data_IF_284720054156
#
_entry.id   IF_284720054156
#
_cell.length_a   1.000
_cell.length_b   1.000
_cell.length_c   1.000
_cell.angle_alpha   90.00
_cell.angle_beta   90.00
_cell.angle_gamma   90.00
#
_symmetry.space_group_name_H-M   'P 1'
#
loop_
_entity.id
_entity.type
_entity.pdbx_description
1 polymer ?
#
# COMPACT_ATOMS: atom_id res chain seq x y z
N UNK A 1 -4.36 -71.11 1.31
CA UNK A 1 -3.88 -72.12 0.11
C UNK A 1 -3.65 -71.42 -1.04
N UNK A 2 -1.70 -71.55 -1.35
CA UNK A 2 -0.78 -72.39 -1.19
C UNK A 2 0.46 -71.58 -1.83
N UNK A 3 1.64 -71.82 -1.09
CA UNK A 3 3.01 -71.67 -1.20
C UNK A 3 3.57 -72.52 -2.28
N UNK A 4 4.57 -72.09 -3.15
CA UNK A 4 5.95 -72.71 -3.59
C UNK A 4 6.35 -72.19 -4.06
N UNK A 5 7.57 -71.62 -3.45
CA UNK A 5 8.99 -72.58 -3.31
C UNK A 5 10.18 -72.31 -4.23
N UNK A 6 11.25 -71.89 -4.37
CA UNK A 6 12.65 -71.42 -5.16
C UNK A 6 13.12 -73.08 -5.60
N UNK A 7 14.29 -73.03 -6.47
CA UNK A 7 15.39 -72.44 -6.10
C UNK A 7 16.21 -71.87 -7.49
N UNK A 8 17.16 -71.31 -7.22
CA UNK A 8 18.59 -72.40 -6.25
C UNK A 8 19.57 -71.78 -7.18
N UNK A 9 20.62 -71.59 -8.16
CA UNK A 9 22.03 -72.26 -8.10
C UNK A 9 23.19 -71.23 -8.18
N UNK A 10 24.08 -71.09 -7.85
CA UNK A 10 25.29 -70.61 -7.67
C UNK A 10 26.19 -71.90 -8.39
N UNK A 11 27.48 -71.60 -8.80
CA UNK A 11 28.48 -69.95 -9.18
C UNK A 11 29.25 -70.71 -10.38
N UNK A 12 30.24 -69.79 -11.18
CA UNK A 12 31.78 -70.27 -11.44
C UNK A 12 32.51 -69.17 -11.22
N UNK A 13 33.68 -68.98 -10.62
CA UNK A 13 34.55 -68.32 -11.05
C UNK A 13 35.31 -68.16 -12.18
N UNK A 14 35.97 -67.54 -12.97
CA UNK A 14 37.22 -67.43 -13.88
C UNK A 14 38.26 -65.99 -13.65
N UNK A 15 39.28 -66.81 -13.55
CA UNK A 15 40.26 -65.50 -13.50
C UNK A 15 40.99 -64.56 -14.30
N UNK A 16 41.25 -63.29 -13.36
CA UNK A 16 42.18 -62.44 -13.78
C UNK A 16 43.07 -62.13 -14.79
N UNK A 17 43.27 -61.10 -15.37
CA UNK A 17 44.56 -60.88 -16.28
C UNK A 17 44.48 -59.81 -15.60
N UNK A 18 45.36 -58.82 -14.87
CA UNK A 18 46.05 -57.67 -14.66
C UNK A 18 46.67 -56.75 -15.60
N UNK A 19 46.09 -55.94 -16.19
CA UNK A 19 46.79 -54.64 -17.23
C UNK A 19 46.41 -53.44 -16.50
N UNK A 20 48.31 -53.42 -15.98
CA UNK A 20 48.19 -51.74 -15.58
C UNK A 20 48.34 -51.26 -16.72
N UNK A 21 47.03 -50.31 -16.69
CA UNK A 21 47.15 -48.87 -17.51
C UNK A 21 48.05 -47.78 -16.61
N UNK A 22 48.77 -47.51 -16.77
CA UNK A 22 49.49 -45.67 -16.48
C UNK A 22 49.03 -45.21 -16.74
N UNK A 23 47.92 -44.37 -16.09
CA UNK A 23 47.07 -42.97 -16.45
C UNK A 23 48.00 -42.12 -15.74
N UNK A 24 48.36 -41.30 -17.04
CA UNK A 24 48.67 -39.59 -16.75
C UNK A 24 48.06 -38.95 -16.32
N UNK A 25 47.92 -38.31 -15.29
CA UNK A 25 46.99 -37.42 -14.58
C UNK A 25 47.50 -36.31 -15.19
N UNK A 26 47.13 -35.69 -16.03
CA UNK A 26 47.30 -34.49 -16.45
C UNK A 26 46.38 -33.63 -15.24
N UNK A 27 47.12 -32.59 -14.43
CA UNK A 27 46.41 -32.05 -13.44
C UNK A 27 45.79 -30.63 -14.42
N UNK A 28 44.70 -30.41 -14.83
CA UNK A 28 43.86 -29.14 -15.14
C UNK A 28 43.82 -28.39 -13.90
N UNK A 29 44.57 -27.03 -13.94
CA UNK A 29 44.01 -26.04 -12.60
C UNK A 29 42.50 -26.01 -13.00
N UNK A 30 41.59 -26.72 -12.09
CA UNK A 30 40.34 -25.95 -11.34
C UNK A 30 40.36 -24.13 -11.27
N UNK A 31 39.83 -23.84 -12.64
CA UNK A 31 39.56 -22.27 -12.16
C UNK A 31 38.37 -22.65 -11.62
N UNK A 32 38.61 -21.76 -10.32
CA UNK A 32 37.97 -22.03 -8.70
C UNK A 32 36.61 -20.47 -9.47
N UNK A 33 36.05 -20.54 -10.10
CA UNK A 33 34.69 -19.47 -10.45
C UNK A 33 34.51 -19.25 -9.25
N UNK A 34 35.22 -17.63 -8.90
CA UNK A 34 34.88 -17.15 -7.42
C UNK A 34 32.93 -17.07 -7.50
N UNK A 35 32.30 -17.41 -6.88
CA UNK A 35 31.09 -17.26 -7.08
C UNK A 35 30.91 -15.57 -6.09
N UNK A 36 31.21 -14.48 -6.97
CA UNK A 36 30.94 -13.11 -6.42
C UNK A 36 29.23 -13.49 -6.00
N UNK A 37 29.30 -13.59 -4.02
CA UNK A 37 27.97 -13.16 -3.57
C UNK A 37 27.34 -11.71 -4.27
N UNK A 38 26.65 -11.96 -5.00
CA UNK A 38 25.67 -10.64 -5.80
C UNK A 38 25.20 -10.55 -4.42
N UNK A 39 25.38 -9.29 -4.21
CA UNK A 39 25.29 -8.23 -2.40
C UNK A 39 23.60 -8.17 -2.63
N UNK A 40 23.05 -9.18 -2.39
CA UNK A 40 21.66 -8.75 -2.52
C UNK A 40 20.63 -7.23 -2.26
N UNK A 41 20.22 -7.15 -3.03
CA UNK A 41 20.05 -5.38 -2.89
C UNK A 41 18.73 -5.39 -2.02
N UNK A 42 19.44 -4.18 -1.41
CA UNK A 42 18.19 -4.25 0.09
C UNK A 42 17.52 -3.48 -0.15
N UNK A 43 16.69 -3.37 -0.34
CA UNK A 43 15.14 -2.15 -0.03
C UNK A 43 15.54 -0.79 0.69
N UNK A 44 15.57 -0.09 -0.16
CA UNK A 44 15.33 1.25 -0.12
C UNK A 44 14.21 1.70 0.83
N UNK A 45 14.56 3.04 1.93
CA UNK A 45 13.60 3.01 2.91
C UNK A 45 11.97 3.46 1.51
N UNK A 46 10.89 3.34 2.35
CA UNK A 46 9.69 4.08 2.35
C UNK A 46 9.50 4.63 3.32
N UNK A 47 8.90 5.60 3.11
CA UNK A 47 8.87 6.69 4.18
C UNK A 47 7.33 7.86 4.63
N UNK A 48 6.39 6.84 3.87
CA UNK A 48 5.00 7.57 4.08
C UNK A 48 4.26 7.49 2.79
N UNK A 49 2.88 7.98 2.67
CA UNK A 49 2.35 7.97 1.97
C UNK A 49 2.50 9.40 0.79
N UNK A 50 2.64 9.26 0.32
CA UNK A 50 3.20 10.34 -1.09
C UNK A 50 1.91 11.08 -1.55
N UNK A 51 0.91 9.99 -2.26
CA UNK A 51 -0.55 10.62 -2.44
C UNK A 51 -1.93 9.23 -2.60
N UNK A 52 -2.75 9.57 -3.14
CA UNK A 52 -3.79 8.83 -3.40
C UNK A 52 -4.22 9.14 -4.61
N UNK A 53 -4.54 8.77 -5.70
CA UNK A 53 -5.32 8.97 -6.71
C UNK A 53 -7.13 8.30 -6.51
N UNK A 54 -8.04 9.08 -6.84
CA UNK A 54 -9.31 8.73 -6.90
C UNK A 54 -10.08 9.03 -7.92
N UNK A 55 -10.86 7.68 -8.22
CA UNK A 55 -11.76 7.37 -9.78
C UNK A 55 -13.03 8.33 -9.49
N UNK A 56 -13.27 9.48 -10.11
CA UNK A 56 -14.82 10.42 -10.05
C UNK A 56 -15.50 9.88 -11.48
N UNK A 57 -16.59 10.31 -11.02
CA UNK A 57 -17.49 10.54 -12.42
C UNK A 57 -17.49 11.98 -12.84
N UNK A 58 -17.41 13.03 -12.16
CA UNK A 58 -17.83 14.32 -12.34
C UNK A 58 -16.02 14.93 -11.53
N UNK A 59 -15.60 15.56 -12.49
CA UNK A 59 -14.51 15.82 -11.83
C UNK A 59 -14.50 17.51 -11.33
N UNK A 60 -15.14 18.15 -11.51
CA UNK A 60 -15.93 19.65 -11.31
C UNK A 60 -16.56 19.35 -10.16
N UNK A 61 -17.83 18.68 -10.10
CA UNK A 61 -18.08 18.50 -8.66
C UNK A 61 -17.44 17.98 -7.49
N UNK A 62 -16.61 16.97 -7.48
CA UNK A 62 -15.78 16.36 -6.95
C UNK A 62 -14.54 17.08 -6.66
N UNK A 63 -13.88 17.78 -7.75
CA UNK A 63 -13.22 19.45 -7.58
C UNK A 63 -13.88 20.20 -6.03
N UNK A 64 -15.15 20.55 -6.51
CA UNK A 64 -15.35 21.78 -5.64
C UNK A 64 -15.71 21.13 -3.82
N UNK A 65 -16.00 19.59 -3.98
CA UNK A 65 -16.10 19.08 -2.48
C UNK A 65 -14.74 19.24 -1.67
N UNK A 66 -13.40 18.60 -2.66
CA UNK A 66 -12.53 18.71 -2.27
C UNK A 66 -12.11 19.60 -1.47
N UNK A 67 -12.00 21.31 -2.52
CA UNK A 67 -11.49 22.45 -2.08
C UNK A 67 -12.76 23.23 -0.84
N UNK A 68 -14.03 23.16 -1.47
CA UNK A 68 -15.11 23.59 -0.34
C UNK A 68 -15.19 23.02 0.75
N UNK A 69 -15.29 21.81 0.84
CA UNK A 69 -15.42 20.64 2.05
C UNK A 69 -14.34 20.42 3.33
N UNK A 70 -13.37 20.06 2.65
CA UNK A 70 -11.89 19.79 2.95
C UNK A 70 -11.00 20.96 2.96
N UNK A 71 -11.06 22.28 2.26
CA UNK A 71 -10.51 23.26 2.09
C UNK A 71 -9.23 23.26 1.81
N UNK A 72 -8.91 21.96 1.21
CA UNK A 72 -7.91 21.51 0.08
C UNK A 72 -7.43 22.68 -1.05
N UNK A 73 -6.51 23.11 -1.34
CA UNK A 73 -6.12 23.47 -2.48
C UNK A 73 -5.56 22.73 -3.03
N UNK A 74 -6.65 23.61 -4.52
CA UNK A 74 -6.37 22.57 -6.41
C UNK A 74 -5.32 23.31 -6.67
N UNK A 75 -3.79 23.38 -5.91
CA UNK A 75 -2.89 23.79 -6.58
C UNK A 75 -1.55 22.80 -5.92
N UNK A 76 -1.29 21.26 -6.54
CA UNK A 76 -0.13 20.74 -7.05
C UNK A 76 0.99 21.46 -7.51
N UNK A 77 1.84 22.18 -6.93
CA UNK A 77 2.91 23.21 -7.66
C UNK A 77 3.53 21.92 -8.40
N UNK A 78 3.62 22.68 -10.25
CA UNK A 78 4.27 21.69 -10.98
C UNK A 78 3.75 20.31 -11.62
N UNK A 79 2.63 19.83 -11.20
CA UNK A 79 1.56 18.81 -11.50
C UNK A 79 0.97 19.21 -12.83
N UNK A 80 1.61 18.66 -13.97
CA UNK A 80 1.01 19.21 -15.28
C UNK A 80 0.08 18.18 -15.94
N UNK A 81 -0.61 17.35 -14.80
CA UNK A 81 -1.42 16.56 -15.18
C UNK A 81 -2.67 17.70 -15.46
N UNK A 82 -3.68 17.00 -16.33
CA UNK A 82 -4.96 17.58 -16.93
C UNK A 82 -5.97 17.52 -15.72
N UNK A 83 -5.64 16.20 -14.64
CA UNK A 83 -6.72 16.22 -13.32
C UNK A 83 -6.49 17.00 -12.38
N UNK A 84 -7.26 17.26 -11.47
CA UNK A 84 -7.51 18.16 -9.98
C UNK A 84 -6.59 17.67 -9.59
N UNK A 85 -5.98 18.12 -9.16
CA UNK A 85 -4.78 17.26 -8.05
C UNK A 85 -4.79 18.90 -6.39
N UNK A 86 -4.72 18.15 -5.54
CA UNK A 86 -5.11 18.81 -4.26
C UNK A 86 -3.89 18.51 -3.10
N UNK A 87 -3.00 20.05 -2.85
CA UNK A 87 -1.82 19.26 -2.00
C UNK A 87 -2.75 19.45 -0.52
N UNK A 88 -2.36 18.70 0.64
CA UNK A 88 -2.15 18.42 1.52
C UNK A 88 -0.85 18.81 2.91
N UNK A 89 -1.49 20.43 2.93
CA UNK A 89 -0.22 21.28 3.17
C UNK A 89 -0.13 21.34 4.82
N UNK A 90 0.80 21.26 5.58
CA UNK A 90 2.32 21.25 5.18
C UNK A 90 2.59 20.29 4.69
N UNK A 91 2.24 18.77 4.50
CA UNK A 91 2.61 17.65 4.69
C UNK A 91 3.56 16.83 3.13
N UNK A 92 3.07 18.22 1.88
CA UNK A 92 3.30 17.57 0.35
C UNK A 92 2.56 16.38 -0.15
N UNK A 93 1.84 15.67 0.98
CA UNK A 93 1.26 14.77 0.53
C UNK A 93 -0.20 15.14 -0.71
N UNK A 94 -0.54 14.30 -1.35
CA UNK A 94 -1.49 14.74 -2.31
C UNK A 94 -3.04 14.09 -2.60
N UNK A 95 -3.83 14.83 -3.00
CA UNK A 95 -5.12 13.86 -3.36
C UNK A 95 -5.66 14.14 -4.62
N UNK A 96 -5.52 13.27 -5.88
CA UNK A 96 -5.79 13.08 -6.93
C UNK A 96 -6.93 12.63 -7.58
N UNK A 97 -7.31 13.45 -7.94
CA UNK A 97 -9.17 13.20 -8.93
C UNK A 97 -8.31 12.51 -10.75
N UNK A 98 -9.07 11.45 -11.13
CA UNK A 98 -8.82 10.86 -12.24
C UNK A 98 -10.27 11.12 -12.61
N UNK A 99 -10.61 11.06 -14.15
CA UNK A 99 -11.65 10.55 -14.46
C UNK A 99 -12.32 9.14 -14.55
N UNK A 100 -12.99 8.74 -14.08
CA UNK A 100 -13.21 7.49 -14.22
C UNK A 100 -13.33 6.84 -15.87
N UNK A 101 -12.95 5.66 -16.05
CA UNK A 101 -12.53 5.09 -17.61
C UNK A 101 -13.93 5.27 -18.08
N UNK A 102 -14.24 5.69 -19.33
CA UNK A 102 -15.08 6.06 -19.68
C UNK A 102 -15.84 4.36 -20.37
N UNK A 103 -15.13 3.31 -20.27
CA UNK A 103 -15.71 1.98 -20.84
C UNK A 103 -16.59 1.62 -19.11
N UNK A 104 -15.90 1.72 -18.11
CA UNK A 104 -16.27 1.35 -16.79
C UNK A 104 -17.53 2.52 -16.22
N UNK A 105 -18.78 1.87 -16.40
CA UNK A 105 -20.21 1.95 -15.91
C UNK A 105 -19.85 2.57 -14.36
N UNK A 106 -20.45 3.63 -13.50
CA UNK A 106 -20.68 3.53 -12.10
C UNK A 106 -20.56 2.43 -11.16
N UNK A 107 -21.66 1.68 -11.97
CA UNK A 107 -22.11 0.02 -11.16
C UNK A 107 -20.99 -1.05 -11.31
N UNK A 108 -19.82 -0.22 -12.18
CA UNK A 108 -18.61 -1.99 -12.76
C UNK A 108 -17.33 -1.23 -12.24
N UNK A 109 -17.14 0.15 -11.73
CA UNK A 109 -16.12 -0.09 -11.07
C UNK A 109 -16.15 0.24 -9.69
N UNK A 110 -15.05 -1.25 -9.64
CA UNK A 110 -15.22 -2.12 -8.03
C UNK A 110 -14.06 -1.35 -7.55
N UNK A 111 -13.33 -0.61 -7.66
CA UNK A 111 -12.42 -0.02 -6.82
C UNK A 111 -12.69 1.91 -7.54
N UNK A 112 -12.61 2.37 -6.48
CA UNK A 112 -12.63 4.03 -6.69
C UNK A 112 -10.89 4.46 -6.29
N UNK A 113 -10.26 3.67 -5.46
CA UNK A 113 -9.42 4.03 -4.98
C UNK A 113 -8.00 3.43 -6.27
N UNK A 114 -7.79 4.70 -7.04
CA UNK A 114 -6.94 4.46 -8.15
C UNK A 114 -5.63 4.18 -8.18
N UNK A 115 -4.97 4.79 -7.42
CA UNK A 115 -3.67 4.65 -6.69
C UNK A 115 -3.48 4.99 -5.53
N UNK A 116 -2.37 4.07 -5.08
CA UNK A 116 -1.87 4.50 -3.57
C UNK A 116 -0.60 4.47 -3.54
N UNK A 117 0.46 5.72 -3.67
CA UNK A 117 1.91 6.23 -3.58
C UNK A 117 2.82 6.31 -2.80
N UNK A 118 3.99 5.83 -2.42
CA UNK A 118 4.56 5.59 -1.30
C UNK A 118 5.71 6.48 -1.78
N UNK A 119 6.39 7.37 -1.00
CA UNK A 119 7.37 8.19 -0.94
C UNK A 119 8.56 7.46 -0.32
N UNK A 120 9.80 7.30 -1.24
CA UNK A 120 11.03 6.73 -1.53
C UNK A 120 12.40 7.39 -1.46
N UNK A 121 12.98 7.42 -0.86
CA UNK A 121 14.30 8.26 -1.07
C UNK A 121 15.25 7.67 -1.86
N UNK A 122 15.21 6.57 -2.34
CA UNK A 122 15.91 5.99 -3.85
C UNK A 122 15.15 5.20 -4.79
N UNK A 123 14.62 5.97 -5.86
CA UNK A 123 13.45 5.26 -6.73
C UNK A 123 14.19 4.17 -7.58
N UNK A 124 15.70 4.25 -7.76
CA UNK A 124 15.78 3.73 -8.87
C UNK A 124 16.74 2.59 -8.19
N UNK A 125 16.96 2.42 -7.11
CA UNK A 125 17.28 1.30 -6.41
C UNK A 125 15.94 0.69 -5.87
N UNK A 126 14.73 1.45 -5.78
CA UNK A 126 13.57 0.76 -5.60
C UNK A 126 12.92 0.14 -6.63
N UNK A 127 13.11 0.37 -8.06
CA UNK A 127 12.77 0.13 -9.25
C UNK A 127 13.69 -1.27 -9.44
N UNK A 128 14.83 -1.37 -8.70
CA UNK A 128 15.98 -2.30 -9.43
C UNK A 128 16.12 -3.51 -8.51
N UNK A 129 15.29 -3.21 -6.89
CA UNK A 129 14.96 -4.27 -5.96
C UNK A 129 13.78 -5.26 -6.23
N UNK A 130 12.34 -4.66 -6.76
CA UNK A 130 11.14 -5.13 -6.74
C UNK A 130 11.68 -5.97 -7.88
N UNK A 131 12.14 -5.35 -9.29
CA UNK A 131 12.70 -6.49 -10.47
C UNK A 131 13.16 -7.42 -10.33
N UNK A 132 14.33 -7.40 -9.18
CA UNK A 132 15.03 -8.72 -8.96
C UNK A 132 14.46 -9.38 -7.93
N UNK A 133 13.10 -9.07 -7.42
CA UNK A 133 12.32 -10.09 -6.48
C UNK A 133 11.66 -10.69 -7.52
N UNK A 134 11.18 -10.37 -8.68
CA UNK A 134 10.33 -10.86 -10.05
C UNK A 134 9.26 -10.02 -9.89
N UNK A 135 9.28 -8.68 -9.55
CA UNK A 135 7.85 -8.03 -9.02
C UNK A 135 8.10 -7.55 -10.72
N UNK A 136 6.75 -7.26 -11.27
CA UNK A 136 6.85 -6.70 -12.62
C UNK A 136 6.32 -4.97 -11.97
N UNK A 137 7.25 -3.90 -12.62
CA UNK A 137 7.56 -2.64 -13.00
C UNK A 137 7.44 -2.00 -14.14
N UNK A 138 6.50 -1.26 -13.77
CA UNK A 138 6.55 -0.34 -15.06
C UNK A 138 7.84 0.62 -15.27
N UNK A 139 8.55 1.24 -15.96
CA UNK A 139 9.18 2.34 -16.74
C UNK A 139 9.36 3.47 -15.76
N UNK A 140 10.28 3.70 -15.36
CA UNK A 140 10.62 5.35 -14.41
C UNK A 140 9.76 6.06 -15.07
N UNK A 141 9.12 7.33 -14.60
CA UNK A 141 8.93 8.36 -15.47
C UNK A 141 8.84 9.75 -14.46
N UNK A 142 9.26 10.92 -14.89
CA UNK A 142 9.88 12.07 -14.80
C UNK A 142 8.96 12.77 -15.06
N UNK A 143 8.63 13.13 -13.57
CA UNK A 143 7.20 14.44 -13.92
C UNK A 143 8.09 15.88 -14.12
N UNK A 144 7.10 16.79 -14.84
CA UNK A 144 7.32 18.17 -14.85
C UNK A 144 8.15 18.59 -13.67
N UNK A 145 7.46 18.61 -12.61
CA UNK A 145 7.85 18.94 -10.69
C UNK A 145 9.33 18.47 -10.22
N UNK A 146 10.00 17.73 -11.26
CA UNK A 146 11.49 16.82 -11.18
C UNK A 146 11.02 15.74 -9.97
N UNK A 147 9.85 15.21 -9.87
CA UNK A 147 9.28 14.16 -9.42
C UNK A 147 9.58 12.87 -10.29
N UNK A 148 9.88 11.94 -9.71
CA UNK A 148 10.16 10.45 -10.64
C UNK A 148 9.42 9.44 -9.65
N UNK A 149 8.72 8.74 -10.71
CA UNK A 149 8.25 7.70 -10.03
C UNK A 149 7.75 6.54 -11.16
N UNK A 150 7.46 4.69 -10.54
CA UNK A 150 7.27 3.61 -11.22
C UNK A 150 5.91 3.28 -10.39
N UNK A 151 5.17 2.83 -11.23
CA UNK A 151 4.19 1.77 -10.87
C UNK A 151 4.14 -0.02 -10.80
N UNK A 152 3.66 -0.63 -9.74
CA UNK A 152 3.98 -1.65 -9.53
C UNK A 152 2.19 -2.29 -9.33
N UNK A 153 1.47 -3.58 -9.77
CA UNK A 153 0.59 -4.09 -8.86
C UNK A 153 1.03 -4.89 -7.95
N UNK A 154 -0.16 -4.63 -6.78
CA UNK A 154 -0.05 -5.67 -5.75
C UNK A 154 -0.67 -6.63 -6.04
N UNK A 155 -0.61 -7.94 -4.94
CA UNK A 155 -1.33 -9.16 -5.74
C UNK A 155 -3.13 -9.08 -6.25
N UNK A 156 -3.61 -8.09 -5.30
CA UNK A 156 -5.49 -8.08 -5.67
C UNK A 156 -5.22 -7.15 -6.95
N UNK A 157 -4.36 -6.48 -7.60
CA UNK A 157 -4.15 -6.03 -8.84
C UNK A 157 -4.32 -4.36 -8.54
N UNK A 158 -4.40 -3.43 -7.25
CA UNK A 158 -4.28 -2.33 -6.93
C UNK A 158 -2.82 -1.77 -7.76
N UNK A 159 -3.06 -0.44 -8.12
CA UNK A 159 -2.00 0.16 -8.72
C UNK A 159 -1.35 1.27 -7.38
N UNK A 160 0.20 0.68 -7.00
CA UNK A 160 0.75 1.13 -6.17
C UNK A 160 1.82 1.87 -6.86
N UNK A 161 2.43 2.76 -6.43
CA UNK A 161 3.55 4.09 -6.87
C UNK A 161 4.59 3.93 -6.11
N UNK A 162 6.27 4.08 -6.50
CA UNK A 162 6.53 4.34 -5.80
C UNK A 162 7.22 6.03 -6.21
N UNK A 163 7.61 6.59 -5.38
CA UNK A 163 7.86 8.06 -5.77
C UNK A 163 9.19 8.64 -5.06
N UNK A 164 9.72 9.56 -5.96
CA UNK A 164 10.83 10.17 -4.99
C UNK A 164 10.76 12.09 -5.67
N UNK A 165 10.62 12.67 -4.88
CA UNK A 165 10.44 14.20 -5.01
C UNK A 165 11.70 15.00 -4.52
N UNK A 166 11.99 15.66 -5.38
CA UNK A 166 13.07 16.50 -5.01
C UNK A 166 12.62 17.30 -4.04
N UNK A 167 13.12 17.92 -2.66
CA UNK A 167 12.87 18.24 -1.50
C UNK A 167 12.70 19.89 -1.95
N UNK A 168 11.18 20.40 -1.65
CA UNK A 168 10.95 21.84 -1.82
C UNK A 168 11.61 22.44 -0.97
N UNK A 169 11.65 23.82 -1.26
CA UNK A 169 12.37 24.64 -0.08
C UNK A 169 11.66 25.05 0.48
N UNK A 170 10.11 25.28 -0.21
CA UNK A 170 9.17 26.04 0.24
C UNK A 170 8.08 25.49 1.12
N UNK A 171 7.78 26.11 2.20
CA UNK A 171 6.76 25.17 3.27
C UNK A 171 5.75 25.52 2.41
N UNK A 172 4.88 25.04 2.50
CA UNK A 172 3.03 25.43 1.32
C UNK A 172 2.35 25.70 3.34
N UNK A 173 1.46 26.83 3.18
CA UNK A 173 0.99 27.20 4.13
C UNK A 173 -0.23 26.69 4.11
N UNK A 174 -1.03 26.42 5.35
CA UNK A 174 -2.04 25.45 5.41
C UNK A 174 -3.26 26.76 5.11
N UNK A 175 -3.97 26.18 4.22
CA UNK A 175 -4.83 27.21 3.88
C UNK A 175 -6.02 27.25 5.41
N UNK A 176 -6.62 28.63 5.39
CA UNK A 176 -7.79 28.72 6.45
C UNK A 176 -8.73 28.10 6.89
N UNK A 177 -9.40 27.08 6.20
CA UNK A 177 -10.15 26.12 6.17
C UNK A 177 -9.75 24.80 6.02
N UNK A 178 -8.43 24.38 5.43
CA UNK A 178 -7.80 22.99 5.73
C UNK A 178 -8.13 22.75 6.92
N UNK A 179 -8.83 21.23 6.85
CA UNK A 179 -9.16 20.46 8.19
C UNK A 179 -7.99 19.76 8.47
N UNK A 180 -7.43 18.84 7.58
CA UNK A 180 -6.77 18.08 7.85
C UNK A 180 -4.83 18.50 6.99
N UNK A 181 -3.99 18.42 7.77
CA UNK A 181 -2.20 18.61 7.32
C UNK A 181 -1.74 17.58 7.02
N UNK A 182 -2.19 15.74 7.04
CA UNK A 182 -1.69 14.67 7.12
C UNK A 182 -2.58 13.70 6.39
N UNK A 183 -2.44 13.19 5.12
CA UNK A 183 -3.19 12.06 5.19
C UNK A 183 -2.52 10.82 5.74
N UNK A 184 -2.97 9.90 6.65
CA UNK A 184 -2.14 9.11 7.46
C UNK A 184 -2.55 7.13 7.09
N UNK A 185 -3.46 7.26 6.28
CA UNK A 185 -3.64 6.15 5.80
C UNK A 185 -4.61 5.76 4.48
N UNK A 186 -4.35 4.76 3.93
CA UNK A 186 -5.69 4.43 2.48
C UNK A 186 -6.06 3.00 2.85
N UNK A 187 -6.81 3.04 2.76
CA UNK A 187 -7.67 1.43 3.40
C UNK A 187 -7.99 0.48 1.99
N UNK A 188 -7.90 -0.63 1.41
CA UNK A 188 -8.40 -1.45 0.20
C UNK A 188 -9.21 -3.06 0.81
N UNK A 189 -10.35 -2.95 -0.27
CA UNK A 189 -10.16 -4.98 -0.13
C UNK A 189 -9.12 -5.69 -0.47
N UNK A 190 -9.10 -6.37 0.35
CA UNK A 190 -7.94 -7.68 0.61
C UNK A 190 -9.38 -9.11 0.74
N UNK A 191 -8.40 -10.09 -0.06
CA UNK A 191 -9.37 -11.80 -0.56
C UNK A 191 -8.95 -12.43 0.34
N UNK A 192 -7.11 -11.93 -0.80
CA UNK A 192 -5.87 -12.85 0.25
C UNK A 192 -4.65 -12.25 0.63
N UNK A 193 -5.22 -12.66 2.26
CA UNK A 193 -4.19 -12.09 3.00
C UNK A 193 -2.64 -12.30 2.99
N UNK A 194 -2.63 -14.08 2.97
CA UNK A 194 -1.53 -14.18 3.02
C UNK A 194 -0.56 -13.66 1.19
N UNK A 195 -1.30 -13.62 0.35
CA UNK A 195 -0.72 -12.92 -0.86
C UNK A 195 -0.23 -11.37 -0.58
N UNK A 196 -1.18 -11.13 -0.08
CA UNK A 196 -1.01 -9.40 0.25
C UNK A 196 0.15 -9.17 1.27
N UNK A 197 0.61 -9.91 2.36
CA UNK A 197 1.28 -10.42 3.77
C UNK A 197 3.22 -10.50 2.82
N UNK A 198 3.16 -11.03 1.61
CA UNK A 198 3.85 -11.29 0.90
C UNK A 198 4.42 -10.50 0.40
N UNK A 199 3.74 -9.54 0.09
CA UNK A 199 4.00 -8.65 -0.69
C UNK A 199 4.29 -7.19 0.29
N UNK A 200 3.39 -6.75 0.85
CA UNK A 200 3.62 -5.77 1.80
C UNK A 200 4.65 -6.27 3.06
N UNK A 201 4.61 -7.17 3.85
CA UNK A 201 5.46 -7.63 4.96
C UNK A 201 6.57 -8.03 4.59
N UNK A 202 6.43 -8.56 3.53
CA UNK A 202 7.90 -9.39 3.14
C UNK A 202 8.78 -9.45 2.38
N UNK A 203 8.21 -8.79 1.24
CA UNK A 203 9.01 -7.88 0.20
C UNK A 203 9.35 -6.52 0.26
N UNK A 204 8.29 -5.88 0.71
CA UNK A 204 7.84 -4.29 1.29
C UNK A 204 8.50 -4.17 2.63
N UNK A 205 8.73 -4.88 3.69
CA UNK A 205 8.80 -4.76 5.25
C UNK A 205 8.05 -3.94 5.96
N UNK A 206 6.84 -3.76 5.33
CA UNK A 206 5.50 -2.81 6.33
C UNK A 206 5.70 -4.07 7.55
N UNK A 207 5.17 -3.08 8.00
CA UNK A 207 5.09 -3.94 9.62
C UNK A 207 3.76 -3.93 10.03
N UNK A 208 3.29 -4.63 10.70
CA UNK A 208 2.05 -5.03 11.45
C UNK A 208 1.65 -4.10 12.85
N UNK A 209 0.77 -2.99 12.68
CA UNK A 209 0.30 -1.99 13.00
C UNK A 209 -1.03 -2.22 14.39
N UNK A 210 -1.70 -2.46 14.02
CA UNK A 210 -3.36 -3.17 14.73
C UNK A 210 -3.79 -3.68 13.74
N UNK A 211 -5.16 -4.62 14.44
CA UNK A 211 -5.68 -5.47 13.70
C UNK A 211 -6.95 -5.84 14.69
N UNK A 212 -7.91 -5.56 14.26
CA UNK A 212 -9.38 -6.32 14.81
C UNK A 212 -10.55 -6.33 14.05
N UNK A 213 -11.63 -6.86 15.29
CA UNK A 213 -13.13 -7.01 13.79
C UNK A 213 -14.03 -6.59 14.63
N UNK A 214 -15.08 -6.83 13.99
CA UNK A 214 -16.73 -6.59 14.52
C UNK A 214 -16.89 -7.62 15.93
N UNK A 215 -16.41 -8.65 16.25
CA UNK A 215 -16.24 -9.44 17.27
C UNK A 215 -15.08 -9.37 17.92
N UNK A 216 -14.50 -9.46 19.17
CA UNK A 216 -13.81 -9.56 19.96
C UNK A 216 -12.19 -10.36 19.35
N UNK A 217 -12.38 -11.78 18.58
CA UNK A 217 -12.30 -12.91 17.98
C UNK A 217 -11.67 -12.44 16.92
N UNK A 218 -12.69 -11.49 16.13
CA UNK A 218 -12.41 -11.50 14.42
C UNK A 218 -11.50 -10.64 14.23
N UNK A 219 -11.21 -10.58 12.48
CA UNK A 219 -10.26 -10.08 12.02
C UNK A 219 -11.02 -9.41 10.92
N UNK A 220 -11.55 -8.39 11.13
CA UNK A 220 -12.00 -7.75 9.63
C UNK A 220 -11.61 -6.54 9.37
N UNK A 221 -10.22 -5.52 9.82
CA UNK A 221 -9.68 -4.62 9.79
C UNK A 221 -7.90 -5.35 9.92
N UNK A 222 -7.20 -4.97 8.81
CA UNK A 222 -5.63 -5.29 9.13
C UNK A 222 -4.58 -4.48 8.99
N UNK A 223 -4.25 -3.83 9.68
CA UNK A 223 -3.05 -2.01 9.64
C UNK A 223 -1.58 -2.48 9.26
N UNK A 224 -1.37 -1.95 8.64
CA UNK A 224 0.09 -2.39 8.31
C UNK A 224 1.13 -0.89 8.18
N UNK A 225 1.94 -0.42 9.25
CA UNK A 225 2.57 0.66 8.95
C UNK A 225 3.62 0.72 7.76
N UNK A 226 3.88 1.60 7.40
CA UNK A 226 4.87 1.87 6.31
C UNK A 226 6.16 1.59 7.11
N UNK A 227 7.39 0.86 7.09
CA UNK A 227 8.33 0.47 7.20
C UNK A 227 9.28 1.35 8.43
N UNK A 228 9.58 2.36 7.13
CA UNK A 228 10.12 3.69 7.46
C UNK A 228 9.63 4.94 8.14
N UNK A 229 7.83 5.42 8.55
CA UNK A 229 7.32 6.52 8.40
C UNK A 229 6.23 5.91 9.48
N UNK A 230 5.39 6.75 9.63
CA UNK A 230 4.13 6.25 10.45
C UNK A 230 3.02 6.58 10.06
N UNK A 231 2.85 6.52 8.45
CA UNK A 231 1.43 6.70 8.03
C UNK A 231 1.07 5.31 7.59
N UNK A 232 0.24 4.36 7.68
CA UNK A 232 -0.21 2.98 7.01
C UNK A 232 -0.87 2.80 6.03
N UNK A 233 -1.40 1.47 5.48
CA UNK A 233 -2.53 0.87 5.04
C UNK A 233 -3.24 0.06 5.95
N UNK A 234 -4.68 0.12 5.07
CA UNK A 234 -5.39 -0.91 5.68
C UNK A 234 -6.28 -1.84 5.05
N UNK A 235 -5.94 -3.05 5.33
CA UNK A 235 -6.70 -4.20 4.94
C UNK A 235 -8.57 -4.78 5.45
N UNK A 236 -9.46 -4.16 4.49
CA UNK A 236 -10.40 -4.31 4.60
C UNK A 236 -10.86 -5.91 4.18
N UNK A 237 -11.16 -6.30 5.53
CA UNK A 237 -11.62 -8.01 5.27
C UNK A 237 -12.49 -8.36 5.38
N UNK A 238 -13.12 -9.75 4.61
CA UNK A 238 -14.35 -10.37 4.68
C UNK A 238 -15.19 -9.70 3.66
N UNK A 239 -15.31 -9.26 3.01
CA UNK A 239 -16.28 -8.31 2.58
C UNK A 239 -16.46 -9.06 1.34
N UNK A 240 -17.60 -9.20 1.18
CA UNK A 240 -18.64 -10.36 0.07
C UNK A 240 -18.41 -10.03 -1.05
N UNK A 241 -17.90 -11.24 -1.80
CA UNK A 241 -18.05 -10.73 -3.57
C UNK A 241 -19.35 -10.08 -4.34
N UNK A 242 -20.04 -10.32 -3.43
CA UNK A 242 -21.35 -9.69 -4.10
C UNK A 242 -21.61 -7.80 -3.78
N UNK A 243 -20.27 -7.32 -3.28
CA UNK A 243 -20.38 -5.91 -2.86
C UNK A 243 -20.87 -5.20 -3.88
N UNK A 244 -21.68 -4.55 -4.10
CA UNK A 244 -21.83 -3.22 -5.06
C UNK A 244 -20.53 -2.33 -4.66
N UNK A 245 -20.85 -1.08 -5.77
CA UNK A 245 -19.99 -0.22 -6.13
C UNK A 245 -19.89 0.60 -4.94
N UNK A 246 -21.17 1.04 -4.02
CA UNK A 246 -21.37 1.62 -3.08
C UNK A 246 -20.53 1.42 -1.70
N UNK A 247 -20.92 0.07 -1.67
CA UNK A 247 -20.08 -0.61 -0.47
C UNK A 247 -18.86 -0.60 -0.57
N UNK A 248 -18.45 -0.99 -1.47
CA UNK A 248 -16.76 -1.16 -2.30
C UNK A 248 -15.89 0.32 -2.34
N UNK A 249 -16.94 1.44 -2.28
CA UNK A 249 -16.18 2.73 -2.02
C UNK A 249 -16.23 3.65 -0.87
N UNK A 250 -17.05 2.53 0.01
CA UNK A 250 -16.84 2.59 1.64
C UNK A 250 -15.65 1.85 2.08
N UNK A 251 -15.49 1.06 1.68
CA UNK A 251 -13.87 -0.16 1.81
C UNK A 251 -12.94 0.41 1.35
N UNK A 252 -12.94 0.51 -0.10
CA UNK A 252 -11.35 1.59 -0.88
C UNK A 252 -11.04 2.85 -0.67
N UNK A 253 -10.79 3.23 0.41
CA UNK A 253 -11.11 4.16 0.80
C UNK A 253 -9.52 5.33 1.48
N UNK A 254 -9.45 6.40 1.95
CA UNK A 254 -8.27 7.17 2.74
C UNK A 254 -8.75 7.97 3.47
N UNK A 255 -7.96 8.50 4.52
CA UNK A 255 -7.76 9.05 5.77
C UNK A 255 -7.25 9.79 5.86
N UNK A 256 -7.52 11.32 6.35
CA UNK A 256 -6.78 12.64 7.19
C UNK A 256 -7.14 12.28 8.99
N UNK A 257 -5.65 12.49 8.90
CA UNK A 257 -5.33 12.89 10.33
C UNK A 257 -5.55 13.57 11.10
N UNK A 258 -6.16 14.23 12.01
CA UNK A 258 -6.42 15.28 12.93
C UNK A 258 -6.05 15.46 14.47
N UNK A 259 -5.79 16.38 14.76
CA UNK A 259 -5.65 16.63 16.33
C UNK A 259 -6.67 16.16 17.18
N UNK A 260 -8.02 16.39 16.69
CA UNK A 260 -9.10 16.50 17.20
C UNK A 260 -10.56 16.28 16.55
N UNK A 261 -10.78 15.36 16.31
CA UNK A 261 -11.98 15.16 15.08
C UNK A 261 -13.35 16.07 15.42
N UNK A 262 -13.65 15.93 16.67
CA UNK A 262 -14.79 17.08 17.21
C UNK A 262 -14.61 18.15 16.60
N UNK A 263 -13.90 18.64 16.69
CA UNK A 263 -13.58 20.62 16.06
C UNK A 263 -13.09 20.21 14.44
N UNK A 264 -12.72 18.85 13.86
CA UNK A 264 -12.82 18.96 12.50
C UNK A 264 -14.39 18.74 11.97
N UNK A 265 -15.02 17.61 12.63
CA UNK A 265 -16.64 17.87 12.02
C UNK A 265 -17.17 19.29 12.53
N UNK A 266 -16.84 20.09 13.54
CA UNK A 266 -17.76 21.34 13.30
C UNK A 266 -17.02 22.27 11.85
N UNK A 267 -15.73 22.12 11.44
CA UNK A 267 -15.05 22.59 10.25
C UNK A 267 -15.55 22.26 8.98
N UNK A 268 -15.83 21.09 9.21
CA UNK A 268 -16.39 20.47 8.30
C UNK A 268 -17.94 20.96 7.52
N UNK A 269 -18.77 20.97 9.32
CA UNK A 269 -20.21 21.46 8.73
C UNK A 269 -20.15 23.37 8.73
N UNK A 270 -19.09 24.07 9.05
CA UNK A 270 -19.05 25.34 8.55
C UNK A 270 -18.91 25.10 7.03
N UNK A 271 -17.68 24.59 6.70
CA UNK A 271 -17.31 24.36 5.21
C UNK A 271 -18.62 24.03 4.27
N UNK A 272 -20.16 23.61 4.96
CA UNK A 272 -20.95 23.10 4.07
C UNK A 272 -21.26 21.83 4.23
N UNK A 273 -20.52 20.74 5.03
CA UNK A 273 -20.64 19.31 4.80
C UNK A 273 -21.95 19.05 5.74
N UNK A 274 -23.11 19.09 5.17
CA UNK A 274 -24.77 17.83 5.87
C UNK A 274 -24.35 17.02 6.65
N UNK A 275 -24.16 15.37 6.24
CA UNK A 275 -23.93 14.74 6.98
C UNK A 275 -22.62 14.11 6.42
N UNK A 276 -22.47 13.31 7.37
CA UNK A 276 -21.43 12.37 7.76
C UNK A 276 -21.71 11.38 9.13
N UNK A 277 -20.87 10.60 9.20
CA UNK A 277 -20.88 9.12 10.35
C UNK A 277 -19.82 9.64 11.74
N UNK A 278 -20.46 9.72 12.79
CA UNK A 278 -19.56 9.43 13.78
C UNK A 278 -19.86 11.16 14.41
N UNK A 279 -18.66 12.01 14.97
CA UNK A 279 -18.03 11.14 15.60
C UNK A 279 -17.84 10.38 16.53
N UNK A 280 -16.94 9.14 16.39
CA UNK A 280 -17.71 8.51 17.37
C UNK A 280 -15.51 7.23 17.44
N UNK A 281 -15.45 6.47 18.85
CA UNK A 281 -14.22 6.13 19.15
C UNK A 281 -14.75 4.76 18.09
N UNK A 282 -13.43 4.33 17.32
CA UNK A 282 -13.49 3.43 16.63
C UNK A 282 -13.27 2.00 17.35
N UNK A 283 -13.08 0.59 17.01
CA UNK A 283 -12.69 -0.45 17.59
C UNK A 283 -10.96 -1.01 17.87
N UNK A 284 -10.48 0.16 17.14
CA UNK A 284 -9.10 0.47 17.10
C UNK A 284 -8.61 1.50 18.06
N UNK A 285 -9.83 2.16 19.07
CA UNK A 285 -9.71 3.09 20.09
C UNK A 285 -9.58 4.42 19.79
N UNK A 286 -8.94 4.61 18.15
CA UNK A 286 -9.06 6.03 17.70
C UNK A 286 -10.31 6.98 17.68
N UNK A 287 -10.72 7.93 17.61
CA UNK A 287 -11.80 8.88 17.62
C UNK A 287 -11.89 9.34 16.13
N UNK A 288 -13.02 8.81 15.18
CA UNK A 288 -13.11 9.49 13.61
C UNK A 288 -14.34 9.56 13.28
N UNK A 289 -14.40 10.26 12.05
CA UNK A 289 -15.39 10.43 11.45
C UNK A 289 -15.79 9.98 10.02
N UNK A 290 -16.55 9.32 9.03
CA UNK A 290 -16.83 9.00 7.97
C UNK A 290 -17.27 10.13 6.72
N UNK A 291 -17.07 11.04 6.56
CA UNK A 291 -17.58 11.47 4.93
C UNK A 291 -17.37 11.07 3.83
N UNK A 292 -18.25 11.49 3.11
CA UNK A 292 -18.94 10.84 1.70
C UNK A 292 -18.42 11.55 0.62
N UNK A 293 -17.85 11.80 -0.31
CA UNK A 293 -17.50 12.35 -1.77
C UNK A 293 -18.70 12.05 -2.18
N UNK A 294 -19.10 12.98 -3.62
CA UNK A 294 -19.49 13.19 -4.75
C UNK A 294 -19.96 11.73 -5.30
N UNK A 295 -19.17 10.80 -5.32
CA UNK A 295 -19.38 9.43 -5.54
C UNK A 295 -19.62 8.20 -4.91
N UNK A 296 -19.49 8.91 -3.42
CA UNK A 296 -19.56 8.17 -2.84
C UNK A 296 -18.52 7.04 -1.86
N UNK A 297 -17.04 7.93 -2.25
CA UNK A 297 -16.00 7.28 -1.58
C UNK A 297 -15.94 8.07 0.16
N UNK A 298 -15.12 6.84 0.68
CA UNK A 298 -15.29 7.59 2.17
C UNK A 298 -14.12 8.47 2.36
N UNK A 299 -13.55 9.47 3.02
CA UNK A 299 -12.97 10.24 3.26
C UNK A 299 -13.06 10.13 5.20
N UNK A 300 -12.54 9.05 5.35
CA UNK A 300 -12.34 9.34 6.73
C UNK A 300 -11.35 10.51 7.15
N UNK A 301 -11.71 10.71 8.61
CA UNK A 301 -10.97 12.19 9.30
C UNK A 301 -10.76 11.14 10.84
N UNK A 302 -9.43 11.32 11.04
CA UNK A 302 -9.33 10.36 12.34
C UNK A 302 -8.40 10.76 13.36
N UNK A 303 -8.56 10.74 14.59
CA UNK A 303 -7.39 11.16 15.48
C UNK A 303 -5.69 10.37 15.23
N UNK A 304 -4.70 10.92 15.43
CA UNK A 304 -3.63 10.66 15.12
C UNK A 304 -3.33 9.62 16.48
N UNK A 305 -3.62 9.44 17.38
CA UNK A 305 -3.58 8.58 18.88
C UNK A 305 -5.21 8.26 19.19
N UNK A 306 -4.64 6.66 19.58
CA UNK A 306 -6.06 6.02 20.52
C UNK A 306 -6.22 7.16 21.42
N UNK A 307 -7.73 7.13 22.00
CA UNK A 307 -8.57 7.86 23.39
C UNK A 307 -8.41 6.87 23.69
N UNK A 308 -9.08 5.49 23.54
CA UNK A 308 -9.64 4.27 24.31
C UNK A 308 -8.76 3.23 24.04
N UNK A 309 -8.64 2.22 24.92
CA UNK A 309 -7.90 1.34 24.49
C UNK A 309 -8.11 0.27 23.44
N UNK A 310 -7.77 -0.05 22.27
CA UNK A 310 -8.03 -0.92 21.07
C UNK A 310 -8.76 -2.40 21.75
N UNK A 311 -9.87 -2.30 21.28
CA UNK A 311 -10.12 -4.39 21.10
C UNK A 311 -9.32 -5.21 20.73
N UNK A 312 -9.24 -6.17 20.92
CA UNK A 312 -8.85 -7.27 20.28
C UNK A 312 -7.03 -7.34 20.45
N UNK A 313 -6.91 -6.57 19.99
CA UNK A 313 -5.26 -6.42 19.90
C UNK A 313 -4.76 -5.03 20.29
N UNK A 314 -3.33 -5.09 20.90
CA UNK A 314 -2.84 -4.03 21.21
C UNK A 314 -1.77 -3.27 19.91
N UNK A 315 -1.63 -2.17 19.65
CA UNK A 315 -0.65 -1.65 19.09
C UNK A 315 0.12 -2.13 19.13
N UNK A 316 1.25 -2.16 17.74
CA UNK A 316 2.41 -2.65 18.05
C UNK A 316 3.53 -2.03 17.64
N UNK A 317 3.32 -0.30 17.39
CA UNK A 317 3.99 0.57 16.40
C UNK A 317 3.77 1.91 17.38
N UNK A 318 4.92 2.63 17.20
CA UNK A 318 4.59 4.24 17.72
C UNK A 318 3.55 5.03 16.87
N UNK A 319 2.38 5.08 16.99
CA UNK A 319 1.17 6.51 16.47
C UNK A 319 2.08 7.29 15.81
N UNK A 320 1.08 7.86 14.51
CA UNK A 320 1.94 9.30 13.74
C UNK A 320 1.77 10.27 15.11
N UNK A 321 2.57 11.59 14.96
CA UNK A 321 2.57 12.46 15.42
C UNK A 321 1.60 13.34 14.49
N UNK A 322 1.00 14.58 15.50
CA UNK A 322 0.66 15.61 14.34
C UNK A 322 1.73 16.45 14.37
N UNK A 323 1.38 17.21 12.81
CA UNK A 323 3.09 17.83 12.50
C UNK A 323 2.70 19.33 13.06
#
# INVERSE_FOLDING_TARGET
MQRISQPGSRPKCAAVRLFLLVTLCLYLPSATFGSGSEKKVQRPRIVGIDHVSIYVSDLEKSRQFYEEVFGLTAKCPQYAGPEPCFLVAPSEQRVILKRAPAQVNHGTLKNWLAEVAFATDDLMKMHRYLLGQGVHADSIRSNPDGARSFRVLDPEGNAIAFVQRTRSKSGYETASKQVSMHLIHAGFVVKDLAAENRFYVDLLGFRLYWYGGFKDDGIDWYELQVPDGPDWIEYMLNIPASADHKELGVQNHFSFGVKDVHRAADELRANGLRTFDGPEVGRDGKDSLDAYDPDGTRVEVMEFTPKEKPCCHAYSAEHPKAP
#
